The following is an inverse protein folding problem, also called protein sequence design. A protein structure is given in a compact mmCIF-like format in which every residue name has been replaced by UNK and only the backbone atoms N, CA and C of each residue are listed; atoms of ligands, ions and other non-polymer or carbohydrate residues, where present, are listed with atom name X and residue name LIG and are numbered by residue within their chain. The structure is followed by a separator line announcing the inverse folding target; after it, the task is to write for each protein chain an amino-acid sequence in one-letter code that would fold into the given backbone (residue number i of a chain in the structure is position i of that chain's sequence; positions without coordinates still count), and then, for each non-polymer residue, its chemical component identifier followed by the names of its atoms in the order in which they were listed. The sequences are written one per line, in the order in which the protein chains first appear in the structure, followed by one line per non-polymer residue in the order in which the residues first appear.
data_IF_929647693785
#
_entry.id   IF_929647693785
#
_cell.length_a   1.000
_cell.length_b   1.000
_cell.length_c   1.000
_cell.angle_alpha   90.00
_cell.angle_beta   90.00
_cell.angle_gamma   90.00
#
_symmetry.space_group_name_H-M   'P 1'
#
loop_
_entity.id
_entity.type
_entity.pdbx_description
1 polymer ?
#
# COMPACT_ATOMS: atom_id res chain seq x y z
N UNK A 1 11.72 -30.38 54.37
CA UNK A 1 12.02 -30.46 53.76
C UNK A 1 11.20 -31.70 52.70
N UNK A 2 10.33 -31.65 51.91
CA UNK A 2 9.29 -32.29 51.15
C UNK A 2 9.48 -32.45 50.03
N UNK A 3 10.14 -33.08 49.42
CA UNK A 3 10.04 -33.49 48.09
C UNK A 3 9.03 -33.91 47.22
N UNK A 4 7.59 -32.80 46.79
CA UNK A 4 7.03 -33.44 45.64
C UNK A 4 7.50 -33.87 44.41
N UNK A 5 6.54 -34.88 44.01
CA UNK A 5 7.00 -35.98 42.90
C UNK A 5 7.15 -34.94 42.11
N UNK A 6 7.63 -34.50 40.68
CA UNK A 6 7.65 -34.39 39.66
C UNK A 6 6.65 -34.61 38.28
N UNK A 7 6.19 -35.89 38.94
CA UNK A 7 5.15 -36.84 38.05
C UNK A 7 3.44 -36.44 37.98
N UNK A 8 3.66 -35.40 39.02
CA UNK A 8 2.30 -35.01 39.24
C UNK A 8 2.18 -33.38 38.51
N UNK A 9 3.47 -32.72 38.34
CA UNK A 9 3.53 -31.13 37.89
C UNK A 9 2.83 -31.26 36.53
N UNK A 10 3.61 -32.19 35.73
CA UNK A 10 3.08 -32.41 34.13
C UNK A 10 1.70 -32.50 34.00
N UNK A 11 0.89 -32.90 34.77
CA UNK A 11 -0.46 -33.12 34.54
C UNK A 11 -1.14 -31.69 34.76
N UNK A 12 -0.95 -30.72 35.89
CA UNK A 12 -1.24 -29.52 35.92
C UNK A 12 -1.38 -28.15 34.45
N UNK A 13 -0.02 -28.51 34.00
CA UNK A 13 0.53 -27.62 32.87
C UNK A 13 -0.47 -28.08 31.86
N UNK A 14 -0.77 -29.74 31.66
CA UNK A 14 -2.10 -29.73 30.84
C UNK A 14 -3.56 -29.19 30.69
N UNK A 15 -3.92 -28.76 31.95
CA UNK A 15 -5.50 -28.84 32.17
C UNK A 15 -5.42 -26.84 31.96
N UNK A 16 -4.52 -26.33 31.75
CA UNK A 16 -4.24 -24.88 32.01
C UNK A 16 -5.00 -24.62 30.53
N UNK A 17 -4.29 -25.19 29.10
CA UNK A 17 -4.70 -25.22 27.88
C UNK A 17 -5.59 -25.33 27.37
N UNK A 18 -6.87 -25.82 28.49
CA UNK A 18 -8.14 -25.87 27.90
C UNK A 18 -9.52 -25.19 28.28
N UNK A 19 -8.92 -23.79 28.88
CA UNK A 19 -9.57 -22.47 28.70
C UNK A 19 -9.56 -21.58 28.03
N UNK A 20 -9.02 -21.50 27.06
CA UNK A 20 -9.89 -20.12 26.02
C UNK A 20 -9.75 -20.12 25.34
N UNK A 21 -10.88 -20.36 24.99
CA UNK A 21 -12.02 -19.83 23.54
C UNK A 21 -13.71 -19.43 23.84
N UNK A 22 -13.53 -17.79 24.34
CA UNK A 22 -14.72 -17.26 24.37
C UNK A 22 -15.15 -16.68 23.05
N UNK A 23 -16.30 -17.47 23.00
CA UNK A 23 -16.61 -17.08 21.74
C UNK A 23 -17.55 -15.80 22.01
N UNK A 24 -17.24 -14.82 21.34
CA UNK A 24 -17.90 -13.66 20.97
C UNK A 24 -19.00 -13.56 20.77
N UNK A 25 -20.34 -13.70 21.55
CA UNK A 25 -21.59 -13.30 20.68
C UNK A 25 -21.77 -12.29 20.28
N UNK A 26 -21.64 -12.48 18.88
CA UNK A 26 -21.97 -10.78 18.27
C UNK A 26 -23.13 -10.89 18.32
N UNK A 27 -23.80 -9.89 19.50
CA UNK A 27 -25.36 -9.35 19.36
C UNK A 27 -25.79 -8.64 18.23
N UNK A 28 -26.72 -9.14 17.80
CA UNK A 28 -27.26 -8.19 16.48
C UNK A 28 -27.26 -6.77 16.64
N UNK A 29 -26.38 -6.17 15.70
CA UNK A 29 -26.82 -4.63 15.79
C UNK A 29 -28.21 -4.19 15.73
N UNK A 30 -28.72 -3.61 16.99
CA UNK A 30 -30.01 -2.98 16.61
C UNK A 30 -30.18 -2.00 16.14
N UNK A 31 -31.02 -0.88 15.58
CA UNK A 31 -31.63 -0.04 14.95
C UNK A 31 -31.13 1.49 16.18
N UNK A 32 -31.90 0.88 17.35
CA UNK A 32 -31.89 1.34 18.33
C UNK A 32 -30.25 1.76 19.43
N UNK A 33 -29.48 1.15 19.05
CA UNK A 33 -28.17 1.88 19.25
C UNK A 33 -27.82 3.01 18.52
N UNK A 34 -28.22 2.90 16.92
CA UNK A 34 -27.93 3.90 15.82
C UNK A 34 -28.39 5.37 16.60
N UNK A 35 -29.32 5.44 16.78
CA UNK A 35 -30.08 6.55 17.24
C UNK A 35 -29.62 7.76 18.43
N UNK A 36 -29.09 7.31 19.17
CA UNK A 36 -28.49 7.62 20.54
C UNK A 36 -26.81 7.57 20.62
N UNK A 37 -25.87 7.71 19.50
CA UNK A 37 -24.88 8.22 19.48
C UNK A 37 -24.42 9.31 19.21
N UNK A 38 -24.61 10.35 20.28
CA UNK A 38 -23.66 11.36 19.62
C UNK A 38 -21.91 11.16 19.42
N UNK A 39 -22.08 11.75 18.06
CA UNK A 39 -20.55 11.78 16.96
C UNK A 39 -19.38 12.62 17.91
N UNK A 40 -18.65 11.39 18.69
CA UNK A 40 -17.09 11.85 18.94
C UNK A 40 -16.97 10.33 18.78
N UNK A 41 -15.97 9.82 17.78
CA UNK A 41 -15.14 8.52 17.68
C UNK A 41 -16.31 7.50 17.17
N UNK A 42 -16.09 7.08 15.55
CA UNK A 42 -16.59 5.90 15.24
C UNK A 42 -16.64 5.72 13.78
N UNK A 43 -15.70 6.21 13.39
CA UNK A 43 -15.07 5.54 12.02
C UNK A 43 -15.27 4.03 11.96
N UNK A 44 -16.08 3.09 11.28
CA UNK A 44 -15.49 1.91 11.65
C UNK A 44 -14.47 0.77 11.56
N UNK A 45 -14.15 0.53 12.78
CA UNK A 45 -12.83 -0.27 12.50
C UNK A 45 -12.36 -0.80 11.61
N UNK A 46 -13.28 -1.86 10.98
CA UNK A 46 -13.30 -2.39 9.33
C UNK A 46 -12.77 -1.74 8.35
N UNK A 47 -13.29 -0.09 8.13
CA UNK A 47 -12.79 1.13 7.37
C UNK A 47 -11.62 1.43 7.67
N UNK A 48 -11.22 1.99 8.80
CA UNK A 48 -9.41 2.18 8.93
C UNK A 48 -8.60 1.15 8.76
N UNK A 49 -9.00 -0.32 9.32
CA UNK A 49 -8.14 -1.07 8.50
C UNK A 49 -8.12 -1.66 7.11
N UNK A 50 -9.26 -1.44 6.39
CA UNK A 50 -8.89 -1.48 4.91
C UNK A 50 -7.81 -0.52 4.37
N UNK A 51 -8.21 1.10 4.70
CA UNK A 51 -8.09 2.42 4.30
C UNK A 51 -6.01 2.18 4.88
N UNK A 52 -5.73 1.10 5.80
CA UNK A 52 -4.66 0.99 5.84
C UNK A 52 -3.85 -0.10 5.15
N UNK A 53 -4.33 -1.16 5.10
CA UNK A 53 -4.32 -2.27 4.53
C UNK A 53 -3.98 -1.69 3.21
N UNK A 54 -4.53 -1.14 2.17
CA UNK A 54 -4.41 -0.44 1.02
C UNK A 54 -3.43 0.95 0.92
N UNK A 55 -3.12 1.48 2.19
CA UNK A 55 -2.00 2.52 1.61
C UNK A 55 -0.35 1.24 2.32
N UNK A 56 -0.32 0.52 3.07
CA UNK A 56 0.39 -0.57 3.59
C UNK A 56 0.89 -1.43 1.92
N UNK A 57 -0.22 -1.73 1.20
CA UNK A 57 0.00 -2.80 0.07
C UNK A 57 0.04 -1.63 -0.96
N UNK A 58 0.18 -0.40 -1.43
CA UNK A 58 0.33 0.38 -2.21
C UNK A 58 1.89 0.82 -2.03
N UNK A 59 2.03 1.06 -0.74
CA UNK A 59 3.80 1.27 -0.06
C UNK A 59 4.49 0.22 -0.53
N UNK A 60 4.14 -1.30 -0.41
CA UNK A 60 5.46 -2.24 -0.94
C UNK A 60 5.34 -2.51 -2.16
N UNK A 61 4.14 -2.21 -3.02
CA UNK A 61 4.17 -2.57 -4.76
C UNK A 61 5.00 -1.49 -5.16
N UNK A 62 5.06 -0.02 -4.35
CA UNK A 62 5.85 1.22 -5.08
C UNK A 62 7.28 0.83 -4.68
N UNK A 63 7.82 0.46 -3.73
CA UNK A 63 8.99 0.04 -3.13
C UNK A 63 9.53 -0.97 -4.06
N UNK A 64 8.58 -1.83 -3.94
CA UNK A 64 9.25 -3.35 -5.78
C UNK A 64 9.57 -2.76 -6.88
N UNK A 65 8.95 -1.90 -7.13
CA UNK A 65 9.00 -1.16 -8.66
C UNK A 65 10.23 -0.10 -8.42
N UNK A 66 10.19 0.57 -7.34
CA UNK A 66 11.53 1.16 -7.15
C UNK A 66 13.10 0.09 -7.05
N UNK A 67 12.67 -0.75 -6.37
CA UNK A 67 13.88 -1.09 -6.21
C UNK A 67 14.71 -1.95 -7.44
N UNK A 68 13.51 -2.31 -8.24
CA UNK A 68 13.74 -3.22 -9.20
C UNK A 68 14.14 -2.05 -10.50
N UNK A 69 14.18 -0.79 -10.31
CA UNK A 69 14.23 0.13 -11.45
C UNK A 69 15.77 0.18 -10.89
N UNK A 70 16.44 0.61 -9.58
CA UNK A 70 17.41 0.81 -9.01
C UNK A 70 18.89 -0.44 -9.99
N UNK A 71 17.64 -1.56 -9.94
CA UNK A 71 18.95 -3.08 -10.16
C UNK A 71 18.47 -2.82 -11.89
N UNK A 72 17.68 -2.32 -12.52
CA UNK A 72 17.76 -2.14 -13.91
C UNK A 72 18.76 -0.91 -14.36
N UNK A 73 18.60 0.20 -13.20
CA UNK A 73 19.48 1.14 -13.93
C UNK A 73 21.12 1.00 -13.25
N UNK A 74 21.32 0.13 -12.66
CA UNK A 74 22.62 -0.45 -12.53
C UNK A 74 23.45 -1.44 -13.33
N UNK A 75 22.24 -1.74 -14.56
CA UNK A 75 22.86 -2.77 -15.27
C UNK A 75 23.42 -2.40 -17.24
N UNK A 76 24.23 -2.84 -17.32
CA UNK A 76 24.39 -2.75 -18.93
C UNK A 76 23.03 -2.47 -19.65
N UNK A 77 21.81 -2.88 -19.31
CA UNK A 77 21.01 -3.41 -20.66
C UNK A 77 20.65 -4.23 -21.72
N UNK A 78 21.84 -4.91 -21.47
CA UNK A 78 21.62 -5.51 -22.99
C UNK A 78 22.06 -6.70 -22.27
N UNK A 79 21.46 -7.02 -21.48
CA UNK A 79 21.02 -8.82 -20.99
C UNK A 79 19.66 -9.40 -20.60
N UNK A 80 19.87 -10.52 -20.67
CA UNK A 80 18.27 -11.38 -20.57
C UNK A 80 17.77 -10.98 -18.93
N UNK A 81 18.43 -11.30 -18.16
CA UNK A 81 17.98 -10.71 -16.58
C UNK A 81 17.23 -9.02 -16.75
N UNK A 82 18.07 -7.82 -17.79
CA UNK A 82 17.44 -6.66 -17.62
C UNK A 82 16.07 -6.90 -18.45
N UNK A 83 16.04 -7.75 -19.06
CA UNK A 83 14.54 -7.81 -20.15
C UNK A 83 13.44 -8.31 -18.98
N UNK A 84 13.85 -9.56 -17.90
CA UNK A 84 13.13 -9.97 -16.96
C UNK A 84 12.82 -8.57 -15.52
N UNK A 85 13.52 -8.08 -15.83
CA UNK A 85 13.70 -6.69 -14.19
C UNK A 85 12.77 -5.85 -15.55
N UNK A 86 12.63 -5.49 -16.34
CA UNK A 86 11.99 -4.51 -17.66
C UNK A 86 10.15 -5.18 -17.25
N UNK A 87 10.27 -6.68 -17.94
CA UNK A 87 9.12 -7.35 -17.64
C UNK A 87 8.37 -7.36 -16.37
N UNK A 88 9.18 -7.50 -14.99
CA UNK A 88 8.69 -7.75 -13.98
C UNK A 88 8.55 -6.03 -13.45
N UNK A 89 8.88 -4.85 -14.28
CA UNK A 89 8.24 -3.66 -13.47
C UNK A 89 7.14 -3.32 -14.59
N UNK A 90 6.77 -3.79 -15.75
CA UNK A 90 5.68 -3.78 -16.34
C UNK A 90 4.74 -4.01 -15.48
N UNK A 91 4.23 -5.14 -15.73
CA UNK A 91 3.79 -6.28 -14.18
C UNK A 91 2.65 -5.27 -13.57
N UNK A 92 3.40 -4.35 -12.98
CA UNK A 92 2.49 -3.89 -11.85
C UNK A 92 1.99 -2.89 -12.37
N UNK A 93 1.92 -2.43 -13.77
CA UNK A 93 1.09 -1.48 -14.34
C UNK A 93 -0.09 -2.04 -15.05
N UNK A 94 -1.38 -1.24 -15.40
CA UNK A 94 -2.46 -1.55 -16.06
C UNK A 94 -2.25 -1.43 -17.86
N UNK A 95 -2.11 -2.05 -18.20
CA UNK A 95 -2.24 -2.06 -19.84
C UNK A 95 -1.09 -1.29 -20.24
N UNK A 96 0.54 -1.73 -19.51
CA UNK A 96 1.16 -1.31 -19.84
C UNK A 96 1.93 -0.99 -21.37
N UNK A 97 2.43 0.06 -22.04
CA UNK A 97 3.41 0.33 -23.28
C UNK A 97 4.48 0.61 -23.41
N UNK A 98 5.66 0.10 -24.32
CA UNK A 98 6.75 0.68 -24.17
C UNK A 98 7.18 1.65 -23.65
N UNK A 99 6.15 2.49 -23.72
CA UNK A 99 6.83 4.16 -22.88
C UNK A 99 6.30 4.51 -21.17
N UNK A 100 5.89 3.53 -21.12
CA UNK A 100 4.90 3.76 -19.26
C UNK A 100 6.14 3.44 -18.35
N UNK A 101 7.36 2.77 -18.47
CA UNK A 101 8.99 2.97 -17.73
C UNK A 101 9.55 4.25 -17.64
N UNK A 102 10.10 4.66 -19.04
CA UNK A 102 10.64 5.46 -19.53
C UNK A 102 10.69 7.10 -18.62
N UNK A 103 10.07 7.28 -18.33
CA UNK A 103 10.42 8.50 -17.07
C UNK A 103 11.03 7.51 -15.94
N UNK A 104 10.56 7.05 -15.22
CA UNK A 104 11.14 6.17 -13.80
C UNK A 104 12.32 6.00 -14.24
N UNK A 105 12.95 5.05 -15.74
CA UNK A 105 14.43 4.93 -16.04
C UNK A 105 15.39 6.12 -15.80
N UNK A 106 14.32 6.84 -16.68
CA UNK A 106 15.20 7.96 -16.95
C UNK A 106 15.97 9.00 -15.96
N UNK A 107 14.76 8.55 -15.10
CA UNK A 107 15.08 9.61 -13.75
C UNK A 107 15.95 9.03 -12.68
N UNK A 108 15.91 7.07 -12.53
CA UNK A 108 17.17 6.07 -11.91
C UNK A 108 18.24 6.57 -12.99
N UNK A 109 18.47 6.81 -14.03
CA UNK A 109 19.40 6.85 -14.68
C UNK A 109 20.38 7.93 -14.32
N UNK A 110 19.85 9.34 -14.02
CA UNK A 110 19.87 10.35 -13.86
C UNK A 110 20.70 10.42 -12.53
N UNK A 111 19.51 9.98 -11.76
CA UNK A 111 20.50 10.34 -10.27
C UNK A 111 21.06 9.13 -9.90
N UNK A 112 21.82 8.22 -10.92
CA UNK A 112 22.46 6.86 -10.54
C UNK A 112 22.69 6.59 -8.79
N UNK A 113 21.60 6.77 -8.55
CA UNK A 113 21.34 6.19 -6.83
C UNK A 113 21.12 4.96 -6.66
N UNK A 114 21.91 4.16 -5.39
CA UNK A 114 22.11 2.69 -4.82
C UNK A 114 20.87 2.40 -4.19
N UNK A 115 20.10 3.58 -3.64
CA UNK A 115 19.26 3.30 -2.97
C UNK A 115 18.34 4.71 -2.40
N UNK A 116 17.30 4.10 -2.68
CA UNK A 116 15.90 5.17 -2.78
C UNK A 116 15.02 4.82 -2.18
N UNK A 117 14.33 5.58 -1.04
CA UNK A 117 13.69 5.45 -0.03
C UNK A 117 12.52 6.18 -0.26
N UNK A 118 10.72 5.50 0.00
CA UNK A 118 9.34 6.22 -0.09
C UNK A 118 9.85 6.63 1.45
N UNK A 119 9.12 8.27 1.62
CA UNK A 119 9.29 9.20 2.80
C UNK A 119 7.45 9.94 2.14
N UNK A 120 6.96 10.42 3.16
CA UNK A 120 5.96 11.14 3.19
C UNK A 120 4.60 10.54 2.42
N UNK A 121 4.38 9.02 2.80
CA UNK A 121 3.22 8.50 1.73
C UNK A 121 2.05 8.77 2.13
N UNK A 122 1.53 9.07 1.56
CA UNK A 122 -0.58 9.06 1.79
C UNK A 122 -1.02 8.64 0.94
N UNK A 123 -2.14 8.14 0.94
CA UNK A 123 -2.71 7.53 -0.21
C UNK A 123 -4.16 8.66 0.17
N UNK A 124 -4.61 9.35 -1.29
CA UNK A 124 -5.57 10.38 -1.75
C UNK A 124 -6.69 9.30 -2.22
N UNK A 125 -7.81 9.82 -2.72
CA UNK A 125 -9.06 9.86 -3.21
C UNK A 125 -9.96 11.13 -4.03
N UNK A 126 -10.04 10.93 -5.16
CA UNK A 126 -10.01 12.37 -5.61
C UNK A 126 -12.03 12.14 -6.14
N UNK A 127 -12.84 12.55 -5.96
CA UNK A 127 -14.03 12.50 -6.55
C UNK A 127 -14.33 13.27 -7.81
N UNK A 128 -14.88 12.20 -8.90
CA UNK A 128 -15.11 12.85 -10.40
C UNK A 128 -16.61 13.07 -10.48
N UNK A 129 -17.20 13.88 -11.11
CA UNK A 129 -18.73 13.55 -11.22
C UNK A 129 -19.07 11.88 -11.92
N UNK A 130 -17.96 11.34 -12.16
CA UNK A 130 -18.54 10.02 -12.96
C UNK A 130 -17.58 8.53 -12.32
N UNK A 131 -16.54 9.39 -11.36
CA UNK A 131 -15.98 8.21 -10.81
C UNK A 131 -14.80 8.23 -9.33
N UNK A 132 -14.24 7.32 -8.64
CA UNK A 132 -13.47 7.87 -7.70
C UNK A 132 -11.76 7.17 -8.19
N UNK A 133 -11.63 8.45 -7.92
CA UNK A 133 -9.92 8.42 -8.93
C UNK A 133 -8.97 8.17 -7.38
N UNK A 134 -8.11 6.73 -7.62
CA UNK A 134 -7.02 6.39 -6.50
C UNK A 134 -5.57 7.44 -6.83
N UNK A 135 -4.91 7.87 -5.94
CA UNK A 135 -3.86 8.55 -6.00
C UNK A 135 -3.17 7.79 -4.78
N UNK A 136 -1.21 7.90 -4.73
CA UNK A 136 -0.78 7.39 -3.58
C UNK A 136 0.22 8.97 -3.99
N UNK A 137 0.97 9.51 -3.25
CA UNK A 137 1.17 11.03 -3.38
C UNK A 137 2.99 10.53 -1.62
N UNK A 138 3.92 10.89 -2.48
CA UNK A 138 5.22 10.44 -1.72
C UNK A 138 6.47 11.42 -2.14
N UNK A 139 7.42 11.15 -1.59
CA UNK A 139 8.72 11.37 -1.61
C UNK A 139 9.76 10.30 -2.29
N UNK A 140 10.23 10.45 -3.19
CA UNK A 140 11.74 9.68 -3.14
C UNK A 140 12.53 10.38 -2.96
N UNK A 141 13.43 9.53 -1.75
CA UNK A 141 14.48 9.87 -1.06
C UNK A 141 15.81 8.94 -2.14
N UNK A 142 16.45 9.94 -2.78
CA UNK A 142 17.66 9.38 -3.17
C UNK A 142 18.98 10.08 -2.83
N UNK A 143 19.14 8.78 -1.79
CA UNK A 143 20.32 9.06 0.06
C UNK A 143 21.47 8.97 -0.83
N UNK A 144 22.05 8.96 -2.12
CA UNK A 144 23.58 9.02 -2.31
C UNK A 144 23.38 10.47 -2.82
N UNK A 145 22.57 10.92 -3.86
CA UNK A 145 22.21 12.17 -3.94
C UNK A 145 22.15 13.10 -2.91
N UNK A 146 20.73 13.32 -1.59
CA UNK A 146 20.58 13.89 -0.79
C UNK A 146 19.67 14.61 -1.62
N UNK A 147 18.92 14.37 -2.34
CA UNK A 147 17.87 15.11 -2.69
C UNK A 147 16.48 14.20 -2.39
N UNK A 148 15.38 14.93 -2.43
CA UNK A 148 14.29 14.45 -2.61
C UNK A 148 13.20 15.20 -3.61
N UNK A 149 12.34 14.19 -3.84
CA UNK A 149 11.37 14.50 -5.47
C UNK A 149 10.09 14.10 -5.21
N UNK A 150 9.27 15.27 -4.98
CA UNK A 150 8.09 14.72 -4.79
C UNK A 150 7.23 13.80 -6.06
N UNK A 151 6.33 13.00 -5.84
CA UNK A 151 5.84 12.26 -6.41
C UNK A 151 4.44 11.88 -6.24
N UNK A 152 3.27 11.90 -7.27
CA UNK A 152 1.77 11.33 -7.41
C UNK A 152 1.76 10.60 -8.41
N UNK A 153 1.04 9.28 -8.12
CA UNK A 153 0.89 7.94 -8.87
C UNK A 153 -0.77 7.72 -8.90
N UNK A 154 -1.69 7.42 -9.92
CA UNK A 154 -2.64 6.82 -9.81
C UNK A 154 -2.97 5.16 -9.91
N UNK A 155 -3.63 4.75 -9.20
CA UNK A 155 -3.38 3.21 -9.17
C UNK A 155 -5.17 2.62 -8.92
N UNK A 156 -5.09 1.86 -9.67
CA UNK A 156 -6.28 1.22 -9.91
C UNK A 156 -5.94 -0.44 -8.73
N UNK A 157 -7.70 -0.73 -8.11
CA UNK A 157 -8.13 -2.24 -7.91
C UNK A 157 -9.10 -2.97 -8.73
N UNK A 158 -8.43 -3.87 -9.75
CA UNK A 158 -9.02 -4.51 -10.47
C UNK A 158 -9.72 -5.58 -9.64
N UNK A 159 -10.85 -6.27 -9.98
CA UNK A 159 -11.86 -7.22 -9.36
C UNK A 159 -11.70 -8.51 -9.98
N UNK A 160 -10.99 -9.73 -9.52
CA UNK A 160 -10.69 -10.89 -10.29
C UNK A 160 -11.52 -11.78 -9.11
N UNK A 161 -12.61 -12.77 -10.21
CA UNK A 161 -13.30 -13.76 -9.65
C UNK A 161 -12.92 -14.99 -9.70
N UNK A 162 -11.98 -15.42 -8.67
CA UNK A 162 -11.00 -17.01 -9.01
C UNK A 162 -12.34 -17.57 -7.95
N UNK A 163 -12.97 -18.42 -8.55
CA UNK A 163 -13.48 -19.84 -7.88
C UNK A 163 -14.52 -19.24 -6.85
N UNK A 164 -15.24 -18.11 -7.19
CA UNK A 164 -16.01 -17.28 -6.18
C UNK A 164 -15.76 -16.54 -5.13
N UNK A 165 -14.67 -16.56 -4.92
CA UNK A 165 -13.72 -15.01 -4.40
C UNK A 165 -13.42 -14.18 -4.86
N UNK A 166 -13.95 -12.77 -4.51
CA UNK A 166 -13.50 -11.65 -4.87
C UNK A 166 -12.43 -11.24 -4.66
N UNK A 167 -11.01 -11.41 -5.14
CA UNK A 167 -9.95 -10.98 -5.23
C UNK A 167 -9.64 -9.78 -5.70
N UNK A 168 -9.35 -8.54 -5.47
CA UNK A 168 -8.16 -7.77 -6.12
C UNK A 168 -6.97 -7.72 -6.89
N UNK A 169 -7.15 -7.32 -8.00
CA UNK A 169 -5.37 -7.26 -8.80
C UNK A 169 -5.40 -5.47 -8.64
N UNK A 170 -4.16 -5.55 -7.59
CA UNK A 170 -3.86 -3.71 -7.51
C UNK A 170 -2.88 -3.30 -9.26
N UNK A 171 -3.04 -2.55 -9.59
CA UNK A 171 -2.01 -1.91 -10.80
C UNK A 171 -2.24 -0.65 -10.64
N UNK A 172 -0.52 0.42 -11.13
CA UNK A 172 -0.36 1.64 -11.23
C UNK A 172 -1.49 2.00 -12.83
N UNK A 173 -1.68 3.25 -13.04
CA UNK A 173 -2.26 3.32 -14.39
C UNK A 173 -1.15 4.41 -15.10
N UNK A 174 -0.36 5.32 -14.46
CA UNK A 174 0.55 5.77 -15.11
C UNK A 174 2.18 5.97 -13.85
N UNK A 175 2.74 6.57 -14.90
CA UNK A 175 4.42 6.77 -14.07
C UNK A 175 4.26 8.20 -13.22
N UNK A 176 4.00 9.06 -12.43
CA UNK A 176 4.51 9.82 -11.65
C UNK A 176 4.11 11.24 -12.86
N UNK A 177 2.44 11.10 -12.55
CA UNK A 177 2.14 12.61 -13.34
C UNK A 177 2.85 13.75 -12.34
N UNK A 178 2.65 14.75 -13.57
CA UNK A 178 2.82 16.11 -13.17
C UNK A 178 1.91 16.15 -11.25
N UNK A 179 2.46 17.27 -10.75
CA UNK A 179 1.67 17.28 -9.37
C UNK A 179 1.07 18.31 -9.93
N UNK A 180 -0.58 17.61 -9.62
CA UNK A 180 -1.31 19.28 -10.04
C UNK A 180 -1.51 20.03 -8.80
N UNK A 181 -0.80 20.90 -9.47
CA UNK A 181 -1.09 22.66 -8.71
C UNK A 181 -2.03 22.72 -8.10
N UNK A 182 -2.69 22.77 -7.15
CA UNK A 182 -3.56 23.46 -6.57
C UNK A 182 -3.48 24.42 -7.08
N UNK A 183 -4.05 25.08 -8.10
CA UNK A 183 -4.24 26.14 -7.98
C UNK A 183 -5.53 26.82 -7.60
N UNK A 184 -5.06 27.11 -6.16
CA UNK A 184 -5.90 28.38 -5.25
C UNK A 184 -6.13 29.53 -6.39
N UNK A 185 -7.72 29.79 -6.60
CA UNK A 185 -7.92 30.66 -7.29
C UNK A 185 -7.72 31.52 -5.71
N UNK A 186 -7.31 32.96 -5.54
CA UNK A 186 -7.11 33.32 -4.62
C UNK A 186 -8.24 34.42 -4.63
N UNK A 187 -9.47 34.08 -3.79
CA UNK A 187 -10.59 34.97 -4.41
C UNK A 187 -10.04 36.73 -4.59
N UNK A 188 -10.76 37.16 -5.45
CA UNK A 188 -10.40 38.56 -5.87
C UNK A 188 -11.58 39.34 -5.21
N UNK A 189 -11.50 39.42 -4.08
CA UNK A 189 -12.36 40.44 -3.39
C UNK A 189 -12.27 41.87 -4.48
N UNK A 190 -13.38 42.14 -5.01
CA UNK A 190 -14.05 43.15 -5.76
C UNK A 190 -14.59 44.72 -4.98
#
# INVERSE_FOLDING_TARGET
MTTLPYKNLLFVFFLIFVFSCEKQNEAPLSLEKVKYNTNTSLYPQQKRDSLQAIEEITKQKLQQVIDLSVLYSKSNKDSEIDSTLYRQMLSYFYEPDSTTLKPLIKEMDSLKCERVEIENFVVKKRMTEKDTLNFAQFQLHYVEKRTKIDHEIQYILVSTPIQFKKEFKFYFLNYFSEPIKDSTRLGVIK
#
